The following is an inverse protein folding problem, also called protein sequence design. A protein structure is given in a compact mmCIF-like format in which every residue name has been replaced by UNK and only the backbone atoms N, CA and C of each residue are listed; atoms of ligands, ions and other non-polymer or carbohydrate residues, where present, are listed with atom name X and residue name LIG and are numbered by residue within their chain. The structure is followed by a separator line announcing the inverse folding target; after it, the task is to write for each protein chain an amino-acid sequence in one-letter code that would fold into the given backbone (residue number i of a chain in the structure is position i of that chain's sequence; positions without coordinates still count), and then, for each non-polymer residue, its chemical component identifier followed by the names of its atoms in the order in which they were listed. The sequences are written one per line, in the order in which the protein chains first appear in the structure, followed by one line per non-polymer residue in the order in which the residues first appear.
data_IF_633995022646
#
_entry.id   IF_633995022646
#
_cell.length_a   1.000
_cell.length_b   1.000
_cell.length_c   1.000
_cell.angle_alpha   90.00
_cell.angle_beta   90.00
_cell.angle_gamma   90.00
#
_symmetry.space_group_name_H-M   'P 1'
#
loop_
_entity.id
_entity.type
_entity.pdbx_description
1 polymer ?
#
# COMPACT_ATOMS: atom_id res chain seq x y z
N UNK A 1 0.57 14.74 19.79
CA UNK A 1 0.28 13.92 18.75
C UNK A 1 -0.82 13.88 18.17
N UNK A 2 -1.66 14.54 17.30
CA UNK A 2 -2.86 14.40 17.11
C UNK A 2 -2.95 12.73 16.60
N UNK A 3 -4.28 12.44 16.72
CA UNK A 3 -4.93 11.73 16.02
C UNK A 3 -5.26 11.46 15.06
N UNK A 4 -4.76 11.32 13.59
CA UNK A 4 -5.15 11.39 12.60
C UNK A 4 -6.26 9.84 12.25
N UNK A 5 -7.78 10.85 11.90
CA UNK A 5 -8.79 9.80 11.50
C UNK A 5 -8.49 8.81 10.63
N UNK A 6 -8.12 7.82 10.21
CA UNK A 6 -8.06 6.88 9.53
C UNK A 6 -9.09 5.62 9.03
N UNK A 7 -9.69 6.01 7.74
CA UNK A 7 -11.17 5.13 7.92
C UNK A 7 -10.57 4.03 6.99
N UNK A 8 -9.89 2.86 7.63
CA UNK A 8 -9.76 1.80 6.53
C UNK A 8 -10.18 1.39 5.87
N UNK A 9 -10.00 0.76 4.55
CA UNK A 9 -10.45 0.10 3.25
C UNK A 9 -10.19 -0.64 3.04
N UNK A 10 -8.99 -1.38 3.58
CA UNK A 10 -8.20 -2.63 3.05
C UNK A 10 -7.88 -3.44 4.51
N UNK A 11 -7.91 -4.46 5.05
CA UNK A 11 -7.39 -5.69 6.06
C UNK A 11 -6.60 -6.27 5.24
N UNK A 12 -5.76 -5.87 5.12
CA UNK A 12 -4.41 -7.22 4.20
C UNK A 12 -5.13 -7.85 3.25
N UNK A 13 -5.27 -7.24 2.06
CA UNK A 13 -5.22 -8.04 0.97
C UNK A 13 -3.56 -8.64 0.64
N UNK A 14 -3.90 -9.77 0.49
CA UNK A 14 -2.47 -10.68 0.81
C UNK A 14 -1.65 -11.19 -0.66
N UNK A 15 -1.03 -11.30 -1.13
CA UNK A 15 -0.66 -12.38 -2.38
C UNK A 15 0.74 -13.00 -1.28
N UNK A 16 0.21 -14.57 -1.77
CA UNK A 16 1.44 -15.82 -1.25
C UNK A 16 1.51 -16.43 -2.58
N UNK A 17 3.06 -16.50 -2.87
CA UNK A 17 3.58 -17.26 -3.98
C UNK A 17 4.36 -17.66 -3.69
N UNK A 18 4.59 -19.21 -4.35
CA UNK A 18 5.86 -20.26 -3.98
C UNK A 18 6.62 -20.48 -5.52
N UNK A 19 7.51 -20.09 -5.97
CA UNK A 19 8.31 -20.50 -7.58
C UNK A 19 9.02 -19.33 -8.00
N UNK A 20 9.39 -19.08 -9.15
CA UNK A 20 10.46 -18.45 -9.58
C UNK A 20 9.47 -17.16 -10.33
N UNK A 21 10.54 -15.95 -9.82
CA UNK A 21 9.53 -14.40 -9.99
C UNK A 21 10.89 -14.11 -10.71
N UNK A 22 10.65 -12.79 -11.20
CA UNK A 22 11.73 -11.35 -11.56
C UNK A 22 11.32 -10.31 -9.89
N UNK A 23 12.38 -10.12 -9.19
CA UNK A 23 12.11 -9.41 -8.17
C UNK A 23 12.18 -7.37 -8.68
N UNK A 24 13.04 -7.43 -9.65
CA UNK A 24 13.44 -6.43 -10.52
C UNK A 24 12.00 -5.64 -10.88
N UNK A 25 11.59 -6.97 -12.05
CA UNK A 25 10.30 -6.49 -12.64
C UNK A 25 8.80 -6.04 -11.86
N UNK A 26 8.85 -7.22 -10.63
CA UNK A 26 7.76 -7.05 -9.81
C UNK A 26 8.52 -5.76 -9.02
N UNK A 27 9.57 -4.62 -8.89
CA UNK A 27 9.47 -3.67 -8.28
C UNK A 27 9.23 -2.22 -9.31
N UNK A 28 9.72 -2.54 -10.27
CA UNK A 28 9.64 -1.71 -11.50
C UNK A 28 8.48 -1.38 -12.02
N UNK A 29 7.26 -2.70 -11.60
CA UNK A 29 6.27 -2.57 -12.41
C UNK A 29 5.17 -2.39 -11.50
N UNK A 30 5.34 -2.11 -10.50
CA UNK A 30 4.50 -1.84 -9.25
C UNK A 30 4.37 -0.56 -8.82
N UNK A 31 6.36 -0.08 -8.21
CA UNK A 31 6.32 1.49 -8.74
C UNK A 31 6.24 2.08 -10.02
N UNK A 32 6.19 1.72 -10.75
CA UNK A 32 5.54 2.31 -12.16
C UNK A 32 3.73 2.69 -11.90
N UNK A 33 3.31 1.61 -11.84
CA UNK A 33 1.23 1.99 -11.28
C UNK A 33 1.75 2.80 -10.36
N UNK A 34 2.55 2.69 -9.42
CA UNK A 34 2.30 4.18 -8.23
C UNK A 34 2.42 5.43 -8.66
N UNK A 35 3.31 5.37 -9.93
CA UNK A 35 3.75 7.30 -10.61
C UNK A 35 2.65 7.11 -11.20
N UNK A 36 2.30 6.17 -12.15
CA UNK A 36 1.06 6.29 -13.25
C UNK A 36 -0.30 7.05 -12.22
N UNK A 37 -0.67 6.36 -11.00
CA UNK A 37 -1.90 6.39 -10.47
C UNK A 37 -1.60 8.04 -9.59
N UNK A 38 -0.39 8.66 -9.92
CA UNK A 38 -0.38 10.06 -9.07
C UNK A 38 0.28 9.74 -7.70
N UNK A 39 1.00 8.48 -7.22
CA UNK A 39 1.24 8.34 -5.56
C UNK A 39 2.33 8.91 -5.44
N UNK A 40 3.00 9.49 -4.30
CA UNK A 40 4.31 9.92 -4.12
C UNK A 40 4.75 8.40 -3.35
N UNK A 41 5.36 8.05 -3.68
CA UNK A 41 6.24 7.06 -3.16
C UNK A 41 7.45 7.08 -2.12
N UNK A 42 7.55 6.41 -1.30
CA UNK A 42 8.46 6.01 -0.10
C UNK A 42 8.77 4.63 -0.31
N UNK A 43 10.13 4.32 -0.38
CA UNK A 43 10.65 2.79 0.54
C UNK A 43 10.85 3.17 1.88
N UNK A 44 10.09 3.13 2.83
CA UNK A 44 10.24 3.27 4.29
C UNK A 44 11.25 2.03 5.17
N UNK A 45 11.45 0.77 4.78
CA UNK A 45 12.17 -0.38 5.35
C UNK A 45 12.58 -1.19 3.94
N UNK A 46 14.10 -1.09 4.08
CA UNK A 46 14.66 -2.15 3.67
C UNK A 46 15.58 -3.10 4.35
N UNK A 47 15.24 -4.41 4.41
CA UNK A 47 16.16 -5.17 4.93
C UNK A 47 16.41 -6.64 4.16
N UNK A 48 17.65 -7.06 4.30
CA UNK A 48 18.51 -7.92 3.34
C UNK A 48 19.19 -8.93 4.42
N UNK A 49 18.58 -9.95 4.48
CA UNK A 49 19.40 -11.29 5.13
C UNK A 49 19.81 -12.25 4.69
N UNK A 50 21.35 -12.57 4.68
CA UNK A 50 21.50 -13.54 4.17
C UNK A 50 21.83 -14.77 5.28
N UNK A 51 20.98 -16.37 5.01
CA UNK A 51 20.87 -16.81 5.82
C UNK A 51 21.07 -18.21 5.46
N UNK A 52 21.51 -19.41 6.14
CA UNK A 52 21.83 -21.09 5.32
C UNK A 52 21.15 -21.25 4.39
N UNK A 53 19.77 -21.21 4.83
CA UNK A 53 18.52 -21.84 3.74
C UNK A 53 18.11 -20.68 2.47
N UNK A 54 18.91 -19.67 1.63
CA UNK A 54 18.33 -18.73 1.13
C UNK A 54 18.36 -17.24 1.74
N UNK A 55 18.12 -16.31 0.89
CA UNK A 55 18.10 -14.94 0.70
C UNK A 55 17.06 -14.65 1.91
N UNK A 56 16.98 -13.85 2.55
CA UNK A 56 15.79 -13.31 3.38
C UNK A 56 15.68 -11.60 2.65
N UNK A 57 14.54 -11.14 2.06
CA UNK A 57 14.46 -9.27 2.10
C UNK A 57 13.08 -9.37 2.20
N UNK A 58 12.87 -8.04 3.31
CA UNK A 58 11.85 -7.53 3.95
C UNK A 58 11.83 -5.83 3.25
N UNK A 59 10.42 -5.50 2.84
CA UNK A 59 10.38 -4.08 2.22
C UNK A 59 9.12 -3.51 3.02
N UNK A 60 9.11 -2.36 2.92
CA UNK A 60 8.10 -1.27 3.39
C UNK A 60 7.92 -0.33 2.95
N UNK A 61 6.89 -0.60 1.72
CA UNK A 61 6.70 0.89 0.96
C UNK A 61 5.40 1.88 1.54
N UNK A 62 5.33 2.84 1.47
CA UNK A 62 4.50 4.37 1.71
C UNK A 62 3.84 4.66 -0.12
N UNK A 63 2.81 4.69 -0.18
CA UNK A 63 2.44 5.66 -1.31
C UNK A 63 1.26 6.12 -0.53
N UNK A 64 1.47 7.71 -0.88
CA UNK A 64 -0.12 8.81 -0.47
C UNK A 64 -0.06 9.19 -1.70
N UNK A 65 -1.60 9.83 -1.63
CA UNK A 65 -2.07 10.92 -2.77
C UNK A 65 -3.07 11.68 -2.40
N UNK A 66 -2.95 12.88 -2.17
CA UNK A 66 -4.18 13.74 -1.80
C UNK A 66 -4.82 14.00 -3.19
N UNK A 67 -6.30 14.01 -2.57
CA UNK A 67 -7.81 13.81 -3.22
C UNK A 67 -7.72 15.31 -3.13
N UNK A 68 -7.81 15.48 -1.68
CA UNK A 68 -8.73 17.09 -1.88
C UNK A 68 -7.58 17.65 -0.20
N UNK A 69 -7.74 18.87 -0.03
CA UNK A 69 -7.37 19.57 0.92
C UNK A 69 -7.77 19.19 2.66
N UNK A 70 -8.53 17.97 2.48
CA UNK A 70 -9.08 17.29 3.16
C UNK A 70 -8.74 15.49 3.38
N UNK A 71 -8.65 15.34 2.36
CA UNK A 71 -8.65 13.46 2.42
C UNK A 71 -7.42 13.39 1.36
N UNK A 72 -6.34 12.35 1.92
CA UNK A 72 -5.54 11.76 1.69
C UNK A 72 -5.73 10.33 1.59
N UNK A 73 -5.10 9.62 0.40
CA UNK A 73 -4.88 8.29 0.26
C UNK A 73 -3.24 8.19 0.62
N UNK A 74 -3.65 6.80 1.91
CA UNK A 74 -2.49 6.27 2.42
C UNK A 74 -2.34 4.68 2.46
N UNK A 75 -1.50 4.22 1.24
CA UNK A 75 -1.31 2.82 1.18
C UNK A 75 -0.05 2.61 1.66
N UNK A 76 -0.38 1.33 2.44
CA UNK A 76 1.42 0.40 3.01
C UNK A 76 1.62 -0.95 2.34
N UNK A 77 2.68 -0.85 1.39
CA UNK A 77 2.87 -2.36 0.90
C UNK A 77 3.94 -2.80 1.49
N UNK A 78 3.63 -4.35 1.94
CA UNK A 78 4.89 -4.89 2.66
C UNK A 78 5.18 -6.25 2.37
N UNK A 79 6.25 -6.17 1.49
CA UNK A 79 6.92 -6.95 0.93
C UNK A 79 7.98 -8.45 1.78
N UNK A 80 7.52 -9.73 1.84
CA UNK A 80 8.06 -10.43 2.57
C UNK A 80 8.75 -11.99 1.64
N UNK A 81 9.99 -12.08 0.94
CA UNK A 81 10.70 -12.81 0.18
C UNK A 81 11.56 -13.49 1.45
N UNK A 82 11.72 -15.09 1.23
CA UNK A 82 12.04 -15.62 1.90
C UNK A 82 12.48 -17.18 1.08
N UNK A 83 13.43 -17.96 1.64
CA UNK A 83 14.34 -18.85 0.91
C UNK A 83 14.75 -18.22 -0.71
N UNK A 84 15.35 -17.04 -1.01
CA UNK A 84 15.55 -16.76 -2.00
C UNK A 84 16.67 -17.48 -2.33
N UNK A 85 17.03 -18.35 -3.64
CA UNK A 85 18.25 -18.75 -4.26
C UNK A 85 17.71 -18.14 -6.00
N UNK A 86 18.75 -18.14 -6.54
CA UNK A 86 19.28 -17.29 -7.85
C UNK A 86 18.68 -18.67 -8.52
N UNK A 87 18.10 -17.95 -9.85
CA UNK A 87 17.48 -19.53 -10.84
C UNK A 87 17.91 -19.20 -12.05
N UNK A 88 18.24 -17.47 -12.33
CA UNK A 88 18.96 -17.77 -13.65
C UNK A 88 19.11 -15.56 -13.65
N UNK A 89 19.48 -14.98 -14.77
CA UNK A 89 19.51 -14.09 -14.77
C UNK A 89 18.14 -13.12 -14.28
N UNK A 90 18.36 -12.28 -13.77
CA UNK A 90 17.46 -11.78 -13.26
C UNK A 90 16.29 -12.16 -12.62
N UNK A 91 16.40 -13.90 -12.36
CA UNK A 91 15.23 -14.66 -11.38
C UNK A 91 15.46 -15.40 -10.18
N UNK A 92 14.78 -15.49 -9.65
CA UNK A 92 14.99 -16.11 -8.23
C UNK A 92 13.92 -16.65 -7.68
N UNK A 93 14.26 -18.08 -7.52
CA UNK A 93 13.51 -19.14 -6.57
C UNK A 93 12.97 -19.15 -5.38
N UNK A 94 11.85 -18.86 -4.68
CA UNK A 94 11.67 -19.09 -3.18
C UNK A 94 10.35 -18.33 -3.13
N UNK A 95 9.87 -18.16 -2.02
CA UNK A 95 8.60 -17.43 -1.39
C UNK A 95 8.35 -16.18 -0.90
N UNK A 96 7.55 -15.98 -1.76
CA UNK A 96 6.71 -14.51 -1.40
C UNK A 96 5.65 -14.16 -0.80
N UNK A 97 5.97 -12.68 -0.49
CA UNK A 97 4.50 -12.76 0.16
C UNK A 97 4.15 -11.26 0.70
N UNK A 98 2.86 -11.03 -0.09
CA UNK A 98 2.76 -9.13 0.20
C UNK A 98 1.65 -8.65 0.34
N UNK A 99 1.59 -8.04 1.16
CA UNK A 99 0.28 -7.35 1.79
C UNK A 99 0.20 -5.99 1.91
N UNK A 100 -1.02 -5.86 1.00
CA UNK A 100 -1.95 -4.26 0.49
C UNK A 100 -2.98 -3.89 2.50
N UNK A 101 -2.31 -2.54 2.93
CA UNK A 101 -2.76 -2.13 3.90
C UNK A 101 -3.12 -0.66 3.31
N UNK A 102 -4.73 -0.10 3.14
CA UNK A 102 -4.96 1.20 2.49
C UNK A 102 -6.04 1.62 3.53
N UNK A 103 -5.61 3.10 3.60
CA UNK A 103 -6.62 3.89 4.47
C UNK A 103 -7.02 5.45 3.78
N UNK A 104 -8.55 5.72 3.72
CA UNK A 104 -8.43 6.84 3.38
C UNK A 104 -8.32 7.92 4.74
N UNK A 105 -7.04 9.16 4.82
CA UNK A 105 -6.81 9.71 5.71
C UNK A 105 -7.58 11.05 5.64
N UNK A 106 -8.20 11.18 6.80
CA UNK A 106 -9.01 12.99 6.94
C UNK A 106 -8.27 13.21 8.15
N UNK A 107 -9.11 15.23 7.48
CA UNK A 107 -8.13 16.25 7.95
C UNK A 107 -6.73 15.51 8.03
N UNK A 108 -5.89 15.56 6.93
CA UNK A 108 -4.31 15.16 7.42
C UNK A 108 -3.22 16.59 7.35
N UNK A 109 -3.88 17.85 7.22
CA UNK A 109 -3.23 19.21 7.51
C UNK A 109 -3.51 19.23 8.89
N UNK A 110 -4.61 18.80 9.53
CA UNK A 110 -4.95 19.41 10.97
C UNK A 110 -5.93 20.64 10.98
N UNK A 111 -6.45 21.00 10.31
CA UNK A 111 -7.48 22.42 10.26
C UNK A 111 -8.11 22.45 10.83
N UNK A 112 -8.95 21.67 11.48
CA UNK A 112 -10.01 21.13 11.90
C UNK A 112 -9.74 20.27 13.63
N UNK A 113 -8.88 19.75 13.63
CA UNK A 113 -8.97 19.09 14.81
C UNK A 113 -8.20 19.70 16.65
N UNK A 114 -7.98 21.42 15.71
CA UNK A 114 -7.07 22.13 16.32
C UNK A 114 -8.15 22.63 17.58
N UNK A 115 -9.49 22.60 18.10
CA UNK A 115 -10.23 23.07 18.48
C UNK A 115 -11.48 22.33 18.82
N UNK A 116 -11.90 22.26 20.17
CA UNK A 116 -13.02 21.54 20.89
C UNK A 116 -14.07 21.71 20.27
N UNK A 117 -14.65 22.82 19.97
CA UNK A 117 -15.74 23.29 19.24
C UNK A 117 -15.62 23.13 17.94
N UNK A 118 -14.64 22.90 16.94
CA UNK A 118 -14.22 22.71 15.90
C UNK A 118 -14.24 21.04 15.77
N UNK A 119 -13.99 19.91 17.00
CA UNK A 119 -14.18 18.78 16.29
C UNK A 119 -15.79 18.44 16.70
N UNK A 120 -16.37 18.91 17.52
CA UNK A 120 -17.74 19.22 17.08
C UNK A 120 -18.61 19.04 16.15
N UNK A 121 -18.57 20.10 15.35
CA UNK A 121 -18.82 20.36 14.24
C UNK A 121 -18.34 19.79 13.08
N UNK A 122 -16.69 19.16 13.00
CA UNK A 122 -16.30 18.26 12.12
C UNK A 122 -16.77 16.62 12.39
N UNK A 123 -17.38 16.59 13.02
CA UNK A 123 -18.29 15.35 13.37
C UNK A 123 -19.36 14.98 13.15
N UNK A 124 -20.02 16.39 12.85
CA UNK A 124 -21.50 16.60 12.47
C UNK A 124 -21.39 16.46 11.01
N UNK A 125 -20.20 17.22 10.19
CA UNK A 125 -20.00 17.70 9.14
C UNK A 125 -19.60 16.23 8.02
N UNK A 126 -18.67 15.35 8.71
CA UNK A 126 -18.46 14.18 8.63
C UNK A 126 -19.67 13.05 8.54
N UNK A 127 -20.19 13.03 9.39
CA UNK A 127 -21.89 12.00 9.10
C UNK A 127 -22.86 12.36 8.41
N UNK A 128 -23.18 13.76 8.09
CA UNK A 128 -24.16 14.04 7.44
C UNK A 128 -23.68 14.15 5.77
N UNK A 129 -22.79 15.25 5.98
CA UNK A 129 -22.43 15.99 4.32
C UNK A 129 -20.93 14.86 3.57
N UNK A 130 -20.40 14.55 4.15
CA UNK A 130 -18.89 13.97 3.56
C UNK A 130 -19.41 12.29 3.63
N UNK A 131 -20.06 11.73 4.77
CA UNK A 131 -19.88 10.29 4.74
C UNK A 131 -20.31 9.24 3.45
N UNK A 132 -21.13 9.85 2.50
CA UNK A 132 -21.10 9.56 0.76
C UNK A 132 -19.56 9.59 0.19
N UNK A 133 -19.42 10.66 0.10
CA UNK A 133 -17.90 11.30 -0.23
C UNK A 133 -16.73 10.22 0.31
N UNK A 134 -16.49 9.94 1.46
CA UNK A 134 -15.92 8.80 2.04
C UNK A 134 -15.81 7.68 1.64
N UNK A 135 -17.66 7.22 1.42
CA UNK A 135 -17.62 6.03 1.03
C UNK A 135 -17.33 5.92 -0.19
N UNK A 136 -17.68 6.61 -1.25
CA UNK A 136 -17.28 6.52 -2.90
C UNK A 136 -15.77 6.55 -2.53
N UNK A 137 -14.73 7.33 -2.01
CA UNK A 137 -12.95 7.12 -2.17
C UNK A 137 -12.93 6.11 -1.57
N UNK A 138 -13.36 5.55 -0.17
CA UNK A 138 -13.03 4.17 0.07
C UNK A 138 -13.12 2.89 -1.33
N UNK A 139 -14.15 2.84 -1.80
CA UNK A 139 -14.45 2.12 -3.03
C UNK A 139 -13.55 2.28 -4.10
N UNK A 140 -13.03 3.43 -4.33
CA UNK A 140 -12.22 3.97 -5.62
C UNK A 140 -10.78 3.41 -4.75
N UNK A 141 -10.67 3.57 -3.64
CA UNK A 141 -9.44 2.96 -2.98
C UNK A 141 -9.28 1.70 -3.27
N UNK A 142 -10.00 0.90 -2.59
CA UNK A 142 -10.35 -1.01 -3.05
C UNK A 142 -9.95 -0.98 -4.35
N UNK A 143 -10.61 -0.66 -5.14
CA UNK A 143 -10.35 -0.66 -6.94
C UNK A 143 -9.15 -0.30 -7.10
N UNK A 144 -8.08 0.38 -6.90
CA UNK A 144 -6.98 0.87 -7.01
C UNK A 144 -6.02 -0.16 -6.41
N UNK A 145 -6.49 -0.24 -4.76
CA UNK A 145 -5.47 -1.64 -4.28
C UNK A 145 -5.78 -3.00 -5.14
N UNK A 146 -6.91 -3.65 -5.38
CA UNK A 146 -7.25 -4.60 -6.35
C UNK A 146 -6.49 -4.67 -7.30
N UNK A 147 -6.33 -3.38 -8.24
CA UNK A 147 -5.30 -3.27 -9.52
C UNK A 147 -4.31 -3.13 -9.56
N UNK A 148 -3.72 -2.82 -8.16
CA UNK A 148 -2.16 -3.12 -7.96
C UNK A 148 -1.56 -4.36 -7.85
N UNK A 149 -2.46 -5.44 -6.69
CA UNK A 149 -2.69 -6.62 -6.58
C UNK A 149 -2.48 -7.76 -7.67
N UNK A 150 -3.60 -6.85 -8.46
CA UNK A 150 -3.62 -8.25 -9.95
C UNK A 150 -2.12 -7.83 -11.08
N UNK A 151 -1.84 -6.91 -10.73
CA UNK A 151 -0.59 -6.39 -11.40
C UNK A 151 0.55 -6.86 -10.50
N UNK A 152 1.01 -6.85 -9.52
CA UNK A 152 1.91 -7.90 -8.50
C UNK A 152 1.68 -9.03 -8.87
N UNK A 153 0.70 -9.43 -9.18
CA UNK A 153 -0.19 -10.95 -9.01
C UNK A 153 0.47 -11.88 -10.67
N UNK A 154 0.63 -10.95 -11.63
CA UNK A 154 0.66 -11.16 -12.97
C UNK A 154 2.29 -11.29 -13.19
N UNK A 155 2.69 -10.15 -12.54
CA UNK A 155 4.43 -10.38 -12.25
C UNK A 155 5.17 -12.25 -11.67
N UNK A 156 4.33 -12.19 -10.37
CA UNK A 156 4.62 -13.35 -9.72
C UNK A 156 4.35 -14.65 -10.75
N UNK A 157 3.35 -14.78 -11.04
CA UNK A 157 2.82 -15.78 -11.71
C UNK A 157 3.72 -15.85 -13.68
N UNK A 158 3.75 -14.36 -13.79
CA UNK A 158 4.47 -15.11 -15.01
C UNK A 158 5.57 -16.30 -15.59
N UNK A 159 6.38 -16.28 -15.05
CA UNK A 159 6.91 -18.06 -15.63
C UNK A 159 6.30 -19.14 -14.45
N UNK A 160 5.53 -19.45 -14.44
CA UNK A 160 4.50 -20.69 -13.81
C UNK A 160 4.69 -21.63 -15.22
#
# INVERSE_FOLDING_TARGET
MSKKIKAQVSEGYQIRHKGVFNLEKLYQTMHAWLDENGYDFLEADHQHKKIDIGDEIGLIWKAEREITDFMKYDMVIKFRFKELHPASDNLVSGTSKITFTASVVLDYREQWSSSRIKNLLFRLYTNVLIKENITKNKLKLLEEVKDLQKTAKEVLEFFR
#
